data_IF_337047994701
#
_entry.id   IF_337047994701
#
_cell.length_a   1.000
_cell.length_b   1.000
_cell.length_c   1.000
_cell.angle_alpha   90.00
_cell.angle_beta   90.00
_cell.angle_gamma   90.00
#
_symmetry.space_group_name_H-M   'P 1'
#
loop_
_entity.id
_entity.type
_entity.pdbx_description
1 polymer ?
#
# COMPACT_ATOMS: atom_id res chain seq x y z
N UNK A 1 46.65 34.97 30.19
CA UNK A 1 45.70 35.38 29.01
C UNK A 1 46.44 34.51 27.84
N UNK A 2 45.07 33.32 27.10
CA UNK A 2 45.33 32.61 26.22
C UNK A 2 46.15 30.92 26.60
N UNK A 3 45.08 30.39 26.96
CA UNK A 3 44.85 29.13 27.43
C UNK A 3 44.10 28.43 27.64
N UNK A 4 42.83 29.11 27.11
CA UNK A 4 41.45 28.20 27.86
C UNK A 4 40.00 28.93 26.83
N UNK A 5 40.36 28.79 25.27
CA UNK A 5 39.38 29.00 24.78
C UNK A 5 39.22 28.13 23.86
N UNK A 6 39.18 27.05 23.72
CA UNK A 6 39.71 25.92 22.49
C UNK A 6 38.83 24.44 22.53
N UNK A 7 38.52 24.48 23.88
CA UNK A 7 37.77 23.49 24.58
C UNK A 7 36.14 23.49 24.78
N UNK A 8 35.56 24.02 23.86
CA UNK A 8 34.38 24.48 23.67
C UNK A 8 33.27 24.58 23.19
N UNK A 9 33.61 24.34 21.96
CA UNK A 9 33.00 24.47 20.58
C UNK A 9 33.06 23.32 19.59
N UNK A 10 33.44 22.68 20.13
CA UNK A 10 33.16 20.83 19.54
C UNK A 10 32.27 20.30 19.75
N UNK A 11 31.44 20.41 21.12
CA UNK A 11 30.63 19.50 21.11
C UNK A 11 28.94 19.53 20.62
N UNK A 12 28.65 20.69 20.04
CA UNK A 12 27.39 20.82 19.38
C UNK A 12 27.00 20.63 17.80
N UNK A 13 27.96 19.75 17.17
CA UNK A 13 27.71 19.22 15.88
C UNK A 13 27.60 18.11 15.62
N UNK A 14 27.48 17.22 16.92
CA UNK A 14 27.22 15.80 16.47
C UNK A 14 25.71 15.56 17.00
N UNK A 15 24.70 16.36 16.72
CA UNK A 15 23.32 15.88 16.75
C UNK A 15 23.12 15.75 15.21
N UNK A 16 23.88 14.52 14.94
CA UNK A 16 23.73 13.79 13.51
C UNK A 16 21.82 13.35 13.63
N UNK A 17 21.43 14.01 12.86
CA UNK A 17 20.38 13.02 12.36
C UNK A 17 20.92 11.56 12.37
N UNK A 18 20.29 11.18 12.72
CA UNK A 18 20.20 9.74 13.07
C UNK A 18 18.89 9.84 12.41
N UNK A 19 18.63 9.33 10.79
CA UNK A 19 17.48 8.91 10.39
C UNK A 19 16.94 8.33 11.22
N UNK A 20 15.95 8.53 12.03
CA UNK A 20 14.79 7.79 12.44
C UNK A 20 14.28 6.75 11.71
N UNK A 21 15.04 5.27 11.55
CA UNK A 21 14.46 4.57 10.56
C UNK A 21 13.70 3.69 11.52
N UNK A 22 12.63 4.63 11.64
CA UNK A 22 10.84 3.84 11.98
C UNK A 22 11.43 2.45 11.62
N UNK A 23 11.18 1.46 12.34
CA UNK A 23 11.39 -0.34 11.73
C UNK A 23 10.39 -0.68 10.50
N UNK A 24 10.65 -1.49 9.38
CA UNK A 24 9.46 -1.48 8.55
C UNK A 24 7.59 -2.04 8.99
N UNK A 25 7.15 -1.10 9.13
CA UNK A 25 5.93 -1.64 10.34
C UNK A 25 4.50 -1.94 8.91
N UNK A 26 4.69 -3.15 9.22
CA UNK A 26 2.43 -3.74 8.53
C UNK A 26 1.68 -2.66 8.98
N UNK A 27 0.85 -2.29 7.90
CA UNK A 27 -0.15 -1.28 8.01
C UNK A 27 -1.60 -2.04 7.15
N UNK A 28 -2.56 -1.89 7.27
CA UNK A 28 -3.64 -2.27 6.86
C UNK A 28 -5.05 -0.89 7.26
N UNK A 29 -5.64 -0.66 6.44
CA UNK A 29 -6.70 0.09 6.49
C UNK A 29 -7.88 -0.73 5.39
N UNK A 30 -9.39 -0.29 6.48
CA UNK A 30 -10.57 -0.74 5.79
C UNK A 30 -11.82 0.68 5.78
N UNK A 31 -11.78 0.57 3.69
CA UNK A 31 -12.29 1.55 3.04
C UNK A 31 -13.85 1.72 3.79
N UNK A 32 -14.25 3.22 3.92
CA UNK A 32 -15.44 3.45 3.72
C UNK A 32 -15.65 3.51 5.55
N UNK A 33 -14.70 3.24 6.30
CA UNK A 33 -14.97 2.71 7.76
C UNK A 33 -14.55 3.89 8.74
N UNK A 34 -14.62 4.13 10.20
CA UNK A 34 -14.29 5.16 10.53
C UNK A 34 -13.68 4.48 11.86
N UNK A 35 -14.17 3.23 12.15
CA UNK A 35 -13.83 2.36 13.66
C UNK A 35 -12.65 1.51 12.81
N UNK A 36 -11.91 0.91 13.86
CA UNK A 36 -10.81 -0.28 13.29
C UNK A 36 -11.99 -1.23 13.36
N UNK A 37 -11.08 -2.06 12.77
CA UNK A 37 -11.53 -3.65 12.96
C UNK A 37 -10.36 -4.89 12.80
N UNK A 38 -10.75 -6.00 13.48
CA UNK A 38 -9.67 -6.82 14.17
C UNK A 38 -10.69 -8.48 13.38
N UNK A 39 -9.16 -8.51 12.10
CA UNK A 39 -10.35 -9.90 11.29
C UNK A 39 -9.83 -11.19 12.17
N UNK A 40 -10.03 -12.21 11.54
CA UNK A 40 -10.78 -13.75 11.65
C UNK A 40 -9.24 -14.10 12.07
N UNK A 41 -8.09 -13.69 11.62
CA UNK A 41 -6.90 -13.85 11.60
C UNK A 41 -5.71 -13.21 12.76
N UNK A 42 -6.42 -12.22 13.54
CA UNK A 42 -6.14 -11.07 14.17
C UNK A 42 -5.19 -10.03 14.10
N UNK A 43 -5.65 -9.92 12.49
CA UNK A 43 -4.61 -8.45 12.12
C UNK A 43 -5.81 -7.50 12.32
N UNK A 44 -5.11 -5.81 12.49
CA UNK A 44 -5.96 -4.86 12.89
C UNK A 44 -6.14 -4.15 11.80
N UNK A 45 -7.39 -3.56 11.28
CA UNK A 45 -7.22 -2.98 9.77
C UNK A 45 -8.10 -1.49 10.15
N UNK A 46 -6.92 -0.62 10.38
CA UNK A 46 -7.41 0.70 10.81
C UNK A 46 -8.73 1.30 9.55
N UNK A 47 -9.72 2.21 10.31
CA UNK A 47 -10.74 2.56 9.70
C UNK A 47 -10.13 4.11 8.83
N UNK A 48 -10.58 3.51 7.64
CA UNK A 48 -9.64 4.40 6.63
C UNK A 48 -10.60 5.84 6.87
N UNK A 49 -11.52 6.75 7.54
CA UNK A 49 -11.73 7.82 7.54
C UNK A 49 -11.22 8.54 7.94
N UNK A 50 -10.08 8.53 8.61
CA UNK A 50 -9.11 9.53 9.63
C UNK A 50 -7.91 9.95 8.74
N UNK A 51 -8.35 11.35 8.89
CA UNK A 51 -6.67 12.62 8.25
C UNK A 51 -5.49 12.23 9.57
N UNK A 52 -4.75 12.02 8.62
CA UNK A 52 -3.47 12.90 9.22
C UNK A 52 -3.07 11.89 10.99
N UNK A 53 -3.16 10.32 11.18
CA UNK A 53 -2.91 9.86 12.16
C UNK A 53 -1.36 9.40 12.36
N UNK A 54 -1.26 8.88 13.49
CA UNK A 54 0.64 8.76 14.01
C UNK A 54 0.96 7.63 13.35
N UNK A 55 0.08 6.93 12.28
CA UNK A 55 0.21 6.07 11.44
C UNK A 55 0.23 6.30 10.11
N UNK A 56 -0.62 7.39 9.91
CA UNK A 56 -0.51 7.91 8.65
C UNK A 56 -2.28 8.37 8.07
N UNK A 57 -3.03 8.50 6.89
CA UNK A 57 -4.35 8.41 6.69
C UNK A 57 -4.47 8.86 5.54
N UNK A 58 -5.69 9.48 5.15
CA UNK A 58 -5.87 10.37 3.67
C UNK A 58 -5.46 11.65 3.68
N UNK A 59 -5.20 12.05 2.20
CA UNK A 59 -4.25 13.44 2.11
C UNK A 59 -5.00 14.17 1.43
N UNK A 60 -5.14 15.19 1.36
CA UNK A 60 -5.64 16.49 0.44
C UNK A 60 -7.13 16.65 0.72
N UNK A 61 -8.00 15.09 0.55
CA UNK A 61 -9.09 15.16 0.34
C UNK A 61 -9.62 14.24 1.22
N UNK A 62 -10.71 14.15 2.25
CA UNK A 62 -11.67 12.98 3.07
C UNK A 62 -12.17 12.56 1.85
N UNK A 63 -12.17 10.94 1.49
CA UNK A 63 -12.57 9.94 0.42
C UNK A 63 -13.84 9.99 1.38
N UNK A 64 -15.29 9.84 0.11
CA UNK A 64 -16.31 9.27 0.00
C UNK A 64 -16.45 8.42 0.81
N UNK A 65 -17.86 7.83 1.35
CA UNK A 65 -17.93 5.83 1.78
C UNK A 65 -19.09 6.02 1.20
N UNK A 66 -19.17 4.33 0.30
CA UNK A 66 -20.41 3.98 0.26
C UNK A 66 -20.48 1.88 0.26
N UNK A 67 -21.13 1.72 0.61
CA UNK A 67 -21.29 -0.02 0.93
C UNK A 67 -21.84 -0.78 -0.08
N UNK A 68 -20.89 -2.27 -0.43
CA UNK A 68 -21.47 -2.87 -1.13
C UNK A 68 -22.85 -3.09 -0.09
N UNK A 69 -23.64 -4.28 -1.05
CA UNK A 69 -25.01 -4.98 -0.31
C UNK A 69 -24.67 -5.96 -0.78
N UNK A 70 -24.13 -6.49 -1.10
CA UNK A 70 -24.26 -8.21 -1.67
C UNK A 70 -22.98 -8.35 -2.19
N UNK A 71 -22.35 -9.81 -2.04
CA UNK A 71 -20.96 -10.36 -2.64
C UNK A 71 -21.73 -11.35 -2.87
N UNK A 72 -21.13 -12.29 -4.76
CA UNK A 72 -21.53 -13.29 -4.92
C UNK A 72 -20.79 -14.45 -4.19
N UNK A 73 -21.08 -15.82 -4.51
CA UNK A 73 -20.71 -17.08 -3.47
C UNK A 73 -18.93 -16.98 -4.22
N UNK A 74 -19.05 -16.72 -5.60
CA UNK A 74 -17.68 -16.93 -5.64
C UNK A 74 -16.63 -16.03 -5.14
N UNK A 75 -16.80 -15.07 -5.10
CA UNK A 75 -16.69 -13.45 -4.26
C UNK A 75 -15.78 -13.49 -3.06
N UNK A 76 -16.89 -14.31 -2.43
CA UNK A 76 -17.26 -14.75 -0.62
C UNK A 76 -15.78 -15.87 -1.08
N UNK A 77 -15.94 -16.30 -2.06
CA UNK A 77 -15.12 -18.29 -1.97
C UNK A 77 -13.37 -17.25 -2.46
N UNK A 78 -13.35 -16.82 -2.86
CA UNK A 78 -11.66 -15.83 -3.34
C UNK A 78 -11.61 -15.20 -2.03
N UNK A 79 -12.52 -13.92 -1.82
CA UNK A 79 -11.66 -13.68 -0.01
C UNK A 79 -11.25 -14.55 0.42
N UNK A 80 -11.86 -15.56 1.17
CA UNK A 80 -11.43 -16.37 2.02
C UNK A 80 -10.49 -17.09 1.56
N UNK A 81 -10.25 -17.46 0.27
CA UNK A 81 -9.07 -18.25 0.07
C UNK A 81 -7.91 -17.45 0.08
N UNK A 82 -7.84 -16.25 -0.70
CA UNK A 82 -6.96 -15.10 -0.15
C UNK A 82 -6.63 -14.99 1.47
N UNK A 83 -7.26 -15.36 1.96
CA UNK A 83 -6.97 -15.21 3.82
C UNK A 83 -7.40 -13.73 4.06
N UNK A 84 -8.94 -13.70 3.71
CA UNK A 84 -9.19 -11.89 4.18
C UNK A 84 -10.75 -12.27 4.49
N UNK A 85 -11.12 -11.97 5.42
CA UNK A 85 -12.40 -11.19 5.98
C UNK A 85 -13.59 -10.79 4.94
N UNK A 86 -14.39 -11.80 4.89
CA UNK A 86 -15.71 -10.92 3.37
C UNK A 86 -15.79 -9.48 4.01
N UNK A 87 -16.15 -8.98 5.69
CA UNK A 87 -16.62 -8.21 5.80
C UNK A 87 -15.75 -6.80 5.08
N UNK A 88 -14.08 -7.29 4.84
CA UNK A 88 -13.35 -5.73 4.39
C UNK A 88 -14.08 -5.55 2.65
N UNK A 89 -14.67 -6.39 2.38
CA UNK A 89 -15.23 -6.17 0.73
C UNK A 89 -16.74 -4.86 0.50
N UNK A 90 -17.56 -5.26 1.86
CA UNK A 90 -18.53 -4.65 2.01
C UNK A 90 -18.85 -2.66 2.26
N UNK A 91 -17.69 -2.12 2.40
CA UNK A 91 -17.11 -0.92 2.69
C UNK A 91 -15.96 -0.12 1.24
N UNK A 92 -16.46 0.49 1.15
CA UNK A 92 -15.56 1.48 0.19
C UNK A 92 -15.19 3.26 0.66
N UNK A 93 -13.85 3.06 0.47
CA UNK A 93 -13.60 4.63 0.42
C UNK A 93 -13.52 5.22 -1.27
N UNK A 94 -14.34 5.90 -1.70
CA UNK A 94 -14.05 6.43 -3.18
C UNK A 94 -14.40 8.27 -2.99
N UNK A 95 -13.53 8.42 -4.45
CA UNK A 95 -13.59 10.04 -4.60
C UNK A 95 -14.36 10.17 -5.94
N UNK A 96 -15.24 11.60 -5.83
CA UNK A 96 -16.01 12.33 -7.14
C UNK A 96 -14.79 13.02 -8.24
N UNK A 97 -14.36 12.30 -9.25
CA UNK A 97 -13.76 12.54 -10.19
C UNK A 97 -14.40 14.08 -10.61
N UNK A 98 -13.10 15.00 -11.09
CA UNK A 98 -11.67 14.28 -11.14
C UNK A 98 -10.98 14.44 -9.64
N UNK A 99 -11.76 14.58 -8.63
CA UNK A 99 -10.85 14.16 -7.24
C UNK A 99 -10.49 12.78 -7.18
N UNK A 100 -9.73 12.55 -6.78
CA UNK A 100 -8.45 11.66 -6.73
C UNK A 100 -8.53 10.34 -4.85
N UNK A 101 -8.43 9.07 -4.81
CA UNK A 101 -8.06 9.04 -3.31
C UNK A 101 -7.33 8.64 -3.24
N UNK A 102 -6.48 9.47 -2.00
CA UNK A 102 -5.03 9.70 -1.65
C UNK A 102 -5.00 9.23 -0.55
N UNK A 103 -3.37 8.19 -0.07
CA UNK A 103 -3.39 8.35 1.40
C UNK A 103 -1.81 8.02 1.58
N UNK A 104 -1.74 8.39 2.92
CA UNK A 104 0.01 8.30 2.94
C UNK A 104 0.10 7.32 4.43
N UNK A 105 0.81 6.65 4.35
CA UNK A 105 1.03 5.34 5.31
C UNK A 105 2.58 5.64 6.36
N UNK A 106 3.11 5.73 7.17
CA UNK A 106 4.25 5.82 7.92
C UNK A 106 4.93 4.49 8.27
N UNK A 107 5.07 3.80 7.18
CA UNK A 107 5.86 2.42 7.32
C UNK A 107 7.24 2.79 7.76
N UNK A 108 7.84 3.70 7.68
CA UNK A 108 9.59 3.43 7.33
C UNK A 108 10.06 3.35 6.22
N UNK A 109 11.19 3.24 6.08
CA UNK A 109 11.93 2.78 4.90
C UNK A 109 12.38 1.32 5.01
N UNK A 110 11.71 1.18 3.26
CA UNK A 110 11.64 -0.56 3.57
C UNK A 110 11.42 -1.03 2.14
N UNK A 111 11.33 -2.02 1.39
CA UNK A 111 10.33 -3.15 0.36
C UNK A 111 9.33 -3.55 0.85
N UNK A 112 7.99 -3.36 0.59
CA UNK A 112 6.90 -3.85 0.66
C UNK A 112 6.18 -4.39 -0.49
N UNK A 113 5.11 -4.94 0.23
CA UNK A 113 3.91 -5.75 -0.44
C UNK A 113 2.82 -5.16 -0.76
N UNK A 114 1.98 -4.52 -1.19
CA UNK A 114 1.15 -3.73 -1.00
C UNK A 114 -0.15 -4.41 -1.62
N UNK A 115 -1.04 -4.65 -1.46
CA UNK A 115 -1.93 -5.62 -2.09
C UNK A 115 -3.60 -4.59 -1.34
N UNK A 116 -3.73 -4.21 -3.00
CA UNK A 116 -5.33 -3.75 -3.34
C UNK A 116 -6.78 -4.60 -3.54
N UNK A 117 -7.24 -4.20 -2.39
CA UNK A 117 -8.34 -4.95 -2.52
C UNK A 117 -10.02 -4.19 -2.88
N UNK A 118 -10.71 -4.40 -3.53
CA UNK A 118 -12.02 -4.29 -4.08
C UNK A 118 -13.19 -5.00 -4.18
N UNK A 119 -14.25 -4.11 -3.63
CA UNK A 119 -15.96 -4.68 -4.31
C UNK A 119 -16.43 -3.98 -4.61
N UNK A 120 -16.76 -4.38 -5.83
CA UNK A 120 -17.80 -3.17 -6.96
C UNK A 120 -19.22 -3.77 -6.77
N UNK A 121 -20.03 -3.27 -7.02
CA UNK A 121 -21.61 -2.98 -6.92
C UNK A 121 -22.32 -2.00 -8.18
N UNK A 122 -21.71 -0.85 -7.98
CA UNK A 122 -22.35 0.56 -8.40
C UNK A 122 -22.16 0.80 -9.92
N UNK A 123 -21.01 0.34 -9.80
CA UNK A 123 -20.64 0.46 -11.83
C UNK A 123 -19.69 -0.56 -12.11
N UNK A 124 -20.23 -1.81 -12.22
CA UNK A 124 -19.75 -3.22 -12.53
C UNK A 124 -18.78 -3.21 -13.23
N UNK A 125 -17.55 -3.74 -14.18
CA UNK A 125 -16.56 -3.56 -15.27
C UNK A 125 -16.70 -2.07 -16.25
N UNK A 126 -16.67 -1.02 -15.71
CA UNK A 126 -17.06 0.18 -16.18
C UNK A 126 -16.41 1.07 -15.16
N UNK A 127 -15.97 1.12 -14.02
CA UNK A 127 -15.18 2.01 -13.70
C UNK A 127 -13.73 1.79 -13.74
N UNK A 128 -13.06 3.11 -14.63
CA UNK A 128 -11.94 3.03 -14.53
C UNK A 128 -11.03 4.08 -13.86
N UNK A 129 -9.83 3.86 -13.49
CA UNK A 129 -9.20 4.03 -13.29
C UNK A 129 -7.32 3.44 -12.83
N UNK A 130 -6.17 4.89 -12.61
CA UNK A 130 -5.05 4.07 -12.64
C UNK A 130 -4.74 3.87 -11.03
N UNK A 131 -3.69 3.12 -10.86
CA UNK A 131 -3.50 3.09 -9.30
C UNK A 131 -1.90 3.27 -9.78
N UNK A 132 -1.10 4.07 -8.15
CA UNK A 132 -0.19 4.78 -8.06
C UNK A 132 -0.08 4.59 -6.67
N UNK A 133 1.65 3.96 -6.74
CA UNK A 133 2.38 3.79 -5.54
C UNK A 133 3.63 4.16 -5.60
N UNK A 134 4.00 5.04 -4.67
CA UNK A 134 5.36 5.95 -4.46
C UNK A 134 5.39 6.83 -6.15
N UNK A 135 3.92 7.16 -6.76
CA UNK A 135 4.43 8.02 -7.61
C UNK A 135 4.23 7.08 -8.97
N UNK A 136 4.62 5.57 -8.52
CA UNK A 136 4.68 5.05 -9.98
C UNK A 136 3.35 4.47 -10.49
N UNK A 137 3.02 4.36 -11.65
CA UNK A 137 1.71 3.81 -12.50
C UNK A 137 1.56 2.59 -12.11
N UNK A 138 1.24 1.32 -11.31
CA UNK A 138 1.79 0.12 -11.18
C UNK A 138 0.83 -0.46 -11.88
N UNK A 139 -0.49 0.17 -11.96
CA UNK A 139 -1.75 -0.96 -12.59
C UNK A 139 -2.17 0.54 -13.38
N UNK A 140 -1.78 0.64 -14.73
CA UNK A 140 -2.79 1.31 -15.58
C UNK A 140 -4.19 0.75 -15.96
N UNK A 141 -4.65 1.64 -16.25
CA UNK A 141 -6.08 1.44 -16.96
C UNK A 141 -6.60 0.26 -16.49
N UNK A 142 -7.05 0.18 -14.88
CA UNK A 142 -7.75 -0.80 -14.32
C UNK A 142 -8.41 -0.43 -14.70
N UNK A 143 -9.70 -1.51 -14.76
CA UNK A 143 -11.67 -1.44 -14.46
C UNK A 143 -11.94 -2.08 -13.39
N UNK A 144 -12.80 -1.95 -12.81
CA UNK A 144 -13.08 -2.86 -11.43
C UNK A 144 -14.01 -4.27 -11.93
N UNK A 145 -14.30 -4.90 -11.14
CA UNK A 145 -15.28 -6.25 -11.50
C UNK A 145 -16.22 -6.48 -11.63
N UNK A 146 -16.95 -7.55 -12.49
CA UNK A 146 -18.52 -6.88 -12.32
C UNK A 146 -19.15 -6.73 -10.95
N UNK A 147 -20.65 -6.92 -11.36
CA UNK A 147 -21.78 -6.73 -10.01
C UNK A 147 -21.49 -7.72 -8.76
N UNK A 148 -21.07 -7.28 -7.58
CA UNK A 148 -20.80 -8.15 -6.62
C UNK A 148 -19.87 -9.17 -6.83
N UNK A 149 -18.80 -8.55 -7.46
CA UNK A 149 -17.53 -9.34 -7.47
C UNK A 149 -16.72 -8.41 -6.36
N UNK A 150 -15.29 -9.33 -6.30
CA UNK A 150 -14.01 -8.43 -6.01
C UNK A 150 -12.81 -8.65 -6.71
N UNK A 151 -11.94 -7.74 -6.51
CA UNK A 151 -10.48 -7.78 -7.14
C UNK A 151 -9.60 -7.81 -6.05
N UNK A 152 -8.31 -8.69 -6.00
CA UNK A 152 -7.66 -8.20 -5.28
C UNK A 152 -6.10 -8.55 -5.94
N UNK A 153 -5.29 -7.73 -5.68
CA UNK A 153 -4.01 -7.38 -6.49
C UNK A 153 -3.17 -6.73 -5.77
N UNK A 154 -1.83 -8.31 -5.76
CA UNK A 154 -0.61 -7.68 -5.08
C UNK A 154 0.50 -7.00 -5.68
N UNK A 155 0.99 -5.88 -5.45
CA UNK A 155 2.19 -5.02 -5.95
C UNK A 155 3.11 -5.69 -5.16
N UNK A 156 4.35 -6.09 -5.69
CA UNK A 156 5.97 -6.72 -4.48
C UNK A 156 6.96 -5.21 -5.10
N UNK A 157 7.60 -5.54 -4.56
CA UNK A 157 8.62 -4.76 -4.55
C UNK A 157 8.93 -3.47 -4.31
N UNK A 158 7.57 -2.59 -3.66
CA UNK A 158 7.61 -1.25 -3.60
C UNK A 158 8.29 -0.52 -2.66
N UNK A 159 9.58 0.06 -3.57
CA UNK A 159 10.64 0.95 -2.50
C UNK A 159 10.25 1.80 -1.61
N UNK A 160 10.59 2.22 -0.36
CA UNK A 160 10.29 3.59 0.22
C UNK A 160 11.54 3.83 0.48
N UNK A 161 11.53 5.12 0.37
CA UNK A 161 12.46 5.69 1.08
C UNK A 161 12.39 6.76 1.91
N UNK A 162 11.55 7.25 2.44
CA UNK A 162 11.27 8.84 3.26
C UNK A 162 10.59 8.54 4.14
N UNK A 163 10.14 7.30 4.90
CA UNK A 163 9.72 6.87 6.23
C UNK A 163 8.57 6.45 5.32
N UNK A 164 7.56 7.18 3.94
CA UNK A 164 5.71 6.98 3.91
C UNK A 164 5.90 6.27 2.81
N UNK A 165 5.05 5.28 2.52
CA UNK A 165 4.77 4.80 1.29
C UNK A 165 3.14 5.35 1.07
N UNK A 166 3.52 6.20 -0.21
CA UNK A 166 2.14 6.89 -1.24
C UNK A 166 1.19 5.94 -1.68
N UNK A 167 0.07 6.35 -1.78
CA UNK A 167 -0.55 5.90 -2.29
C UNK A 167 -2.20 6.53 -3.12
N UNK A 168 -2.46 6.35 -4.80
CA UNK A 168 -3.21 7.62 -5.25
C UNK A 168 -3.79 6.75 -6.19
N UNK A 169 -5.28 7.26 -6.29
CA UNK A 169 -5.96 6.35 -7.42
C UNK A 169 -6.58 7.47 -7.63
N UNK A 170 -6.56 7.12 -9.14
CA UNK A 170 -6.94 8.42 -10.18
C UNK A 170 -7.54 8.24 -11.51
N UNK A 171 -8.74 8.58 -11.42
CA UNK A 171 -9.32 8.19 -12.56
C UNK A 171 -9.49 8.70 -13.90
N UNK A 172 -8.85 7.41 -15.28
CA UNK A 172 -8.54 7.49 -15.94
C UNK A 172 -9.26 7.18 -17.27
N UNK A 173 -9.64 8.49 -18.48
CA UNK A 173 -10.67 8.06 -19.42
C UNK A 173 -9.95 7.54 -20.64
N UNK A 174 -9.12 6.81 -20.33
CA UNK A 174 -8.60 6.04 -21.72
C UNK A 174 -8.37 4.65 -21.60
N UNK A 175 -9.03 4.44 -20.15
CA UNK A 175 -9.77 2.75 -19.74
C UNK A 175 -11.12 2.44 -20.36
N UNK A 176 -11.20 3.65 -21.27
CA UNK A 176 -13.22 3.50 -21.92
C UNK A 176 -14.48 3.11 -21.25
N UNK A 177 -13.98 3.51 -19.64
CA UNK A 177 -15.12 3.13 -18.79
C UNK A 177 -15.50 4.05 -18.68
N UNK A 178 -16.99 4.16 -18.00
CA UNK A 178 -18.02 5.54 -17.98
C UNK A 178 -17.90 6.17 -16.78
N UNK A 179 -17.22 5.66 -15.94
CA UNK A 179 -17.70 5.77 -14.37
C UNK A 179 -15.58 5.61 -14.25
N UNK A 180 -15.13 7.59 -13.83
CA UNK A 180 -14.00 7.21 -13.16
C UNK A 180 -13.73 8.04 -11.70
N UNK A 181 -14.61 7.49 -10.92
CA UNK A 181 -14.83 7.82 -9.46
C UNK A 181 -13.94 6.71 -8.75
N UNK A 182 -12.34 6.65 -9.05
CA UNK A 182 -11.81 5.53 -8.33
C UNK A 182 -11.88 5.58 -6.61
N UNK A 183 -11.69 3.73 -6.34
CA UNK A 183 -11.71 3.51 -5.07
C UNK A 183 -11.66 2.44 -4.73
N UNK A 184 -11.41 1.74 -3.53
CA UNK A 184 -10.83 0.64 -2.79
C UNK A 184 -11.31 0.29 -1.37
N UNK A 185 -11.90 -0.95 -1.28
CA UNK A 185 -12.63 -1.69 -0.27
C UNK A 185 -11.57 -1.88 1.40
N UNK A 186 -10.32 -2.11 0.18
CA UNK A 186 -8.92 -2.63 1.45
C UNK A 186 -7.60 -2.22 1.04
N UNK A 187 -6.78 -1.80 1.69
CA UNK A 187 -5.44 -2.03 1.35
C UNK A 187 -4.49 -2.48 2.57
N UNK A 188 -3.91 -3.16 2.21
CA UNK A 188 -3.03 -4.17 3.25
C UNK A 188 -1.44 -3.49 2.55
N UNK A 189 -0.30 -3.46 3.51
CA UNK A 189 1.32 -3.26 3.05
C UNK A 189 1.73 -3.86 4.25
N UNK A 190 2.35 -4.86 3.53
CA UNK A 190 3.28 -5.74 4.36
C UNK A 190 4.48 -5.72 3.95
N UNK A 191 6.27 -5.66 4.99
CA UNK A 191 7.19 -5.99 4.34
C UNK A 191 7.39 -6.55 3.36
N UNK A 192 8.05 -6.48 2.62
CA UNK A 192 8.74 -7.50 1.64
C UNK A 192 9.44 -8.73 2.11
N UNK A 193 9.00 -9.90 2.00
CA UNK A 193 9.91 -11.03 2.66
C UNK A 193 10.94 -11.54 1.61
N UNK A 194 12.30 -10.49 1.91
CA UNK A 194 13.72 -10.63 0.96
C UNK A 194 13.79 -11.58 1.44
N UNK A 195 13.85 -12.94 1.13
CA UNK A 195 14.82 -14.01 1.10
C UNK A 195 15.66 -13.75 0.79
N UNK A 196 16.72 -13.59 2.08
CA UNK A 196 18.25 -12.91 2.06
C UNK A 196 18.84 -14.35 0.80
N UNK A 197 18.98 -13.93 -0.48
CA UNK A 197 19.43 -14.79 -1.20
C UNK A 197 21.25 -14.36 -1.05
N UNK A 198 21.70 -15.57 -0.24
CA UNK A 198 22.78 -15.36 1.11
C UNK A 198 23.91 -14.78 -0.42
N UNK A 199 24.55 -13.70 -0.20
CA UNK A 199 25.52 -13.18 -1.26
C UNK A 199 26.32 -14.28 -1.68
N UNK A 200 27.15 -15.55 -0.20
CA UNK A 200 27.67 -16.49 -0.60
C UNK A 200 27.14 -17.28 -1.56
N UNK A 201 25.73 -17.80 -2.02
CA UNK A 201 24.74 -18.59 -2.74
C UNK A 201 25.40 -18.14 -4.11
N UNK A 202 24.87 -16.47 -4.28
CA UNK A 202 25.31 -16.37 -5.85
C UNK A 202 26.59 -16.13 -6.13
N UNK A 203 27.49 -16.04 -4.96
CA UNK A 203 28.66 -15.86 -5.75
C UNK A 203 29.50 -17.72 -6.12
N UNK A 204 28.71 -18.45 -5.09
CA UNK A 204 29.13 -19.79 -5.40
C UNK A 204 28.59 -20.46 -6.66
N UNK A 205 27.54 -20.21 -7.23
CA UNK A 205 26.65 -19.90 -8.54
C UNK A 205 27.56 -19.96 -9.89
N UNK A 206 27.97 -18.38 -9.08
CA UNK A 206 28.79 -17.87 -10.48
C UNK A 206 29.89 -18.89 -11.04
N UNK A 207 30.87 -18.98 -9.76
CA UNK A 207 32.16 -19.39 -10.02
C UNK A 207 31.75 -20.91 -10.90
N UNK A 208 30.93 -21.61 -10.31
CA UNK A 208 31.06 -23.01 -10.66
C UNK A 208 30.38 -22.94 -12.01
N UNK A 209 29.55 -21.83 -12.88
CA UNK A 209 29.31 -21.91 -13.76
C UNK A 209 30.47 -21.66 -14.74
N UNK A 210 31.35 -20.55 -14.37
CA UNK A 210 32.93 -20.61 -15.21
C UNK A 210 34.31 -21.43 -14.71
N UNK A 211 33.86 -22.39 -14.17
CA UNK A 211 34.83 -23.61 -13.99
C UNK A 211 34.63 -25.06 -14.98
N UNK A 212 33.15 -24.78 -15.01
CA UNK A 212 32.63 -26.14 -15.76
C UNK A 212 33.05 -25.52 -17.64
N UNK A 213 32.54 -24.17 -17.87
CA UNK A 213 32.70 -23.73 -19.85
C UNK A 213 34.41 -23.75 -19.66
N UNK A 214 35.06 -24.43 -18.84
CA UNK A 214 36.75 -24.31 -19.25
C UNK A 214 37.64 -25.61 -19.12
N UNK A 215 36.33 -26.83 -19.50
CA UNK A 215 36.79 -28.12 -19.54
C UNK A 215 36.84 -28.64 -21.26
#
# INVERSE_FOLDING_TARGET
MRLFSVLTIVFFLSVFALPTLLPAEEFRVWGGKTDDFTDSQGRVWYGAQQENQSWGGWIEKAPRVAEVKELTTDAQAQAQAAGYDVDLFYAVSWAQFPDTVKYQFKTGDGTFDVTYLVGEHWSPNNRGFDIFIEEENVEPLYVTPGSHEIDIKTYSGIEVSDGTLDLNFAGNAETGAGDLNAMFSALEVVPAVITAVDPKQKVTTTWGALKDDRQ
#
